data_IF_895013513533
#
_entry.id   IF_895013513533
#
_cell.length_a   1.000
_cell.length_b   1.000
_cell.length_c   1.000
_cell.angle_alpha   90.00
_cell.angle_beta   90.00
_cell.angle_gamma   90.00
#
_symmetry.space_group_name_H-M   'P 1'
#
loop_
_entity.id
_entity.type
_entity.pdbx_description
1 polymer ?
#
# COMPACT_ATOMS: atom_id res chain seq x y z
N UNK A 1 -2.95 -47.63 -34.87
CA UNK A 1 -3.79 -47.47 -33.81
C UNK A 1 -4.03 -48.85 -32.84
N UNK A 2 -4.07 -48.20 -31.49
CA UNK A 2 -5.32 -47.55 -31.00
C UNK A 2 -4.97 -46.24 -29.99
N UNK A 3 -5.87 -45.42 -29.52
CA UNK A 3 -5.84 -45.17 -28.49
C UNK A 3 -5.05 -44.36 -27.63
N UNK A 4 -5.29 -42.57 -27.82
CA UNK A 4 -3.92 -41.39 -27.57
C UNK A 4 -5.28 -40.82 -26.23
N UNK A 5 -5.13 -41.43 -24.86
CA UNK A 5 -5.84 -40.61 -24.10
C UNK A 5 -6.35 -39.30 -23.54
N UNK A 6 -7.42 -38.55 -24.07
CA UNK A 6 -7.62 -37.24 -24.20
C UNK A 6 -7.43 -37.21 -22.64
N UNK A 7 -6.39 -35.61 -22.44
CA UNK A 7 -6.31 -35.03 -21.37
C UNK A 7 -7.48 -34.07 -21.11
N UNK A 8 -8.51 -34.14 -20.55
CA UNK A 8 -9.47 -33.85 -20.37
C UNK A 8 -9.27 -32.41 -19.38
N UNK A 9 -9.01 -31.07 -19.74
CA UNK A 9 -8.83 -30.05 -18.96
C UNK A 9 -9.77 -29.61 -17.99
N UNK A 10 -9.60 -30.38 -16.68
CA UNK A 10 -10.50 -30.02 -16.14
C UNK A 10 -10.83 -28.50 -15.67
N UNK A 11 -12.20 -27.61 -16.72
CA UNK A 11 -12.49 -26.78 -15.91
C UNK A 11 -12.73 -26.11 -14.69
N UNK A 12 -12.15 -25.79 -13.80
CA UNK A 12 -11.90 -25.77 -12.52
C UNK A 12 -11.18 -24.69 -11.59
N UNK A 13 -12.42 -23.84 -11.29
CA UNK A 13 -11.90 -23.15 -10.38
C UNK A 13 -12.60 -21.48 -10.93
N UNK A 14 -14.02 -21.15 -10.61
CA UNK A 14 -14.19 -19.63 -10.14
C UNK A 14 -13.16 -19.44 -9.20
N UNK A 15 -12.10 -18.38 -9.63
CA UNK A 15 -11.03 -17.57 -8.92
C UNK A 15 -11.56 -16.38 -8.62
N UNK A 16 -12.32 -16.86 -7.51
CA UNK A 16 -12.81 -15.13 -6.99
C UNK A 16 -11.65 -13.92 -7.16
N UNK A 17 -11.91 -12.90 -7.62
CA UNK A 17 -11.10 -11.75 -7.78
C UNK A 17 -11.23 -11.88 -6.04
N UNK A 18 -9.63 -11.34 -5.96
CA UNK A 18 -9.30 -10.88 -4.79
C UNK A 18 -10.25 -9.77 -4.22
N UNK A 19 -11.33 -10.00 -3.52
CA UNK A 19 -11.79 -8.24 -3.55
C UNK A 19 -11.06 -7.97 -2.14
N UNK A 20 -10.87 -6.08 -2.39
CA UNK A 20 -10.19 -5.38 -1.11
C UNK A 20 -10.57 -5.99 -0.08
N UNK A 21 -11.92 -6.68 0.57
CA UNK A 21 -12.37 -7.28 1.42
C UNK A 21 -11.37 -8.37 1.78
N UNK A 22 -11.03 -9.19 0.92
CA UNK A 22 -10.20 -10.46 1.21
C UNK A 22 -8.92 -10.53 2.04
N UNK A 23 -8.39 -8.60 2.18
CA UNK A 23 -7.21 -8.50 3.17
C UNK A 23 -7.58 -8.49 4.51
N UNK A 24 -6.58 -9.37 5.04
CA UNK A 24 -7.10 -9.87 6.59
C UNK A 24 -7.38 -8.79 7.33
N UNK A 25 -8.53 -8.83 7.85
CA UNK A 25 -9.46 -7.99 8.59
C UNK A 25 -8.89 -6.71 9.23
N UNK A 26 -8.94 -5.91 9.28
CA UNK A 26 -8.78 -4.31 9.92
C UNK A 26 -9.44 -4.21 10.63
N UNK A 27 -9.15 -4.60 11.83
CA UNK A 27 -10.54 -4.44 13.44
C UNK A 27 -10.21 -3.01 13.13
N UNK A 28 -11.90 -2.41 13.76
CA UNK A 28 -12.34 -1.27 13.71
C UNK A 28 -11.39 -0.69 15.42
N UNK A 29 -10.45 0.62 14.78
CA UNK A 29 -9.72 1.20 16.04
C UNK A 29 -10.70 1.82 17.03
N UNK A 30 -10.63 1.25 18.21
CA UNK A 30 -10.87 2.21 19.18
C UNK A 30 -9.67 2.88 19.51
N UNK A 31 -10.18 4.36 19.23
CA UNK A 31 -8.98 5.30 19.68
C UNK A 31 -8.38 5.88 21.55
N UNK A 32 -6.91 5.61 21.31
CA UNK A 32 -6.75 6.45 22.75
C UNK A 32 -5.95 8.01 22.04
N UNK A 33 -6.71 8.72 22.55
CA UNK A 33 -6.20 10.03 22.07
C UNK A 33 -4.98 10.50 21.40
N UNK A 34 -3.65 9.87 22.36
CA UNK A 34 -2.18 9.73 22.19
C UNK A 34 -2.21 9.27 20.47
N UNK A 35 -2.98 8.58 20.22
CA UNK A 35 -2.49 7.84 18.40
C UNK A 35 -2.90 9.10 17.77
N UNK A 36 -3.86 9.47 17.95
CA UNK A 36 -4.82 10.91 17.14
C UNK A 36 -3.51 11.84 16.58
N UNK A 37 -2.95 12.27 17.50
CA UNK A 37 -2.19 13.59 17.22
C UNK A 37 -1.02 13.05 16.73
N UNK A 38 -0.78 11.83 17.06
CA UNK A 38 0.48 11.29 15.94
C UNK A 38 0.51 10.83 14.84
N UNK A 39 -0.74 10.32 14.52
CA UNK A 39 -1.17 10.01 13.44
C UNK A 39 -1.41 11.81 12.15
N UNK A 40 -1.88 12.50 12.75
CA UNK A 40 -2.14 13.76 12.20
C UNK A 40 -0.69 13.86 12.11
N UNK A 41 0.13 14.26 12.75
CA UNK A 41 1.20 14.96 12.20
C UNK A 41 1.68 14.26 11.19
N UNK A 42 1.94 12.78 11.05
CA UNK A 42 2.51 11.97 9.91
C UNK A 42 1.73 12.19 8.94
N UNK A 43 1.04 12.34 8.40
CA UNK A 43 -0.44 12.60 7.15
C UNK A 43 -0.15 14.09 6.69
N UNK A 44 -0.18 15.13 7.76
CA UNK A 44 0.53 16.23 7.61
C UNK A 44 1.90 16.66 6.68
N UNK A 45 3.02 15.31 7.46
CA UNK A 45 4.09 15.56 6.97
C UNK A 45 4.12 14.74 5.36
N UNK A 46 3.10 14.04 5.31
CA UNK A 46 3.15 12.98 4.00
C UNK A 46 2.77 13.79 2.92
N UNK A 47 1.72 14.39 3.33
CA UNK A 47 1.34 15.76 2.19
C UNK A 47 1.95 16.88 1.23
N UNK A 48 2.76 17.08 2.68
CA UNK A 48 3.79 18.12 2.52
C UNK A 48 4.57 17.86 1.55
N UNK A 49 5.50 16.40 1.93
CA UNK A 49 6.59 15.61 1.40
C UNK A 49 5.87 15.22 -0.32
N UNK A 50 4.55 15.00 -0.69
CA UNK A 50 4.40 14.88 -1.63
C UNK A 50 3.86 15.41 -2.56
N UNK A 51 3.28 16.78 -2.02
CA UNK A 51 3.35 17.80 -2.80
C UNK A 51 4.72 18.58 -2.73
N UNK A 52 6.18 18.56 -2.53
CA UNK A 52 7.28 19.18 -2.62
C UNK A 52 7.71 18.01 -3.83
N UNK A 53 7.38 16.44 -3.95
CA UNK A 53 7.53 15.42 -4.67
C UNK A 53 7.26 15.87 -6.19
N UNK A 54 5.67 16.10 -5.88
CA UNK A 54 4.93 16.75 -7.10
C UNK A 54 5.55 17.74 -7.98
N UNK A 55 5.72 18.93 -7.60
CA UNK A 55 6.41 20.06 -7.52
C UNK A 55 7.51 20.00 -8.31
N UNK A 56 8.35 19.73 -7.53
CA UNK A 56 9.81 19.40 -7.74
C UNK A 56 10.25 17.99 -8.90
N UNK A 57 9.59 17.35 -8.81
CA UNK A 57 9.37 16.40 -9.82
C UNK A 57 11.09 15.52 -9.45
N UNK A 58 11.08 15.00 -8.32
CA UNK A 58 12.86 14.08 -8.13
C UNK A 58 11.78 13.20 -7.60
N UNK A 59 13.27 12.01 -7.44
CA UNK A 59 12.64 10.87 -6.51
C UNK A 59 12.07 11.14 -5.11
N UNK A 60 11.37 10.35 -4.89
CA UNK A 60 10.60 10.50 -3.68
C UNK A 60 11.89 10.18 -2.20
N UNK A 61 12.55 9.18 -2.55
CA UNK A 61 13.76 9.22 -1.94
C UNK A 61 14.05 10.30 -1.50
N UNK A 62 14.83 11.31 -2.68
CA UNK A 62 15.17 12.65 -2.24
C UNK A 62 14.42 13.32 -1.50
N UNK A 63 12.99 13.55 -2.14
CA UNK A 63 12.04 14.43 -1.27
C UNK A 63 11.61 13.88 0.51
N UNK A 64 11.82 12.69 0.99
CA UNK A 64 11.88 12.39 1.90
C UNK A 64 13.43 12.66 3.00
N UNK A 65 14.33 12.25 2.09
CA UNK A 65 15.56 12.94 2.84
C UNK A 65 15.95 14.65 3.05
N UNK A 66 15.24 15.61 2.18
CA UNK A 66 15.21 16.61 2.37
C UNK A 66 14.65 17.17 3.59
N UNK A 67 13.31 16.94 3.34
CA UNK A 67 12.12 17.13 4.58
C UNK A 67 12.97 16.76 6.04
N UNK A 68 13.06 15.45 5.68
CA UNK A 68 14.13 14.55 6.73
C UNK A 68 15.01 15.76 7.71
N UNK A 69 15.74 16.26 6.81
CA UNK A 69 16.70 16.92 7.69
C UNK A 69 16.44 18.38 8.36
N UNK A 70 14.88 18.68 8.32
CA UNK A 70 14.62 19.67 8.42
C UNK A 70 13.52 19.37 9.94
N UNK A 71 13.53 18.14 10.01
CA UNK A 71 12.56 17.02 10.85
C UNK A 71 12.47 16.67 12.03
N UNK A 72 13.59 17.32 12.48
CA UNK A 72 14.12 17.14 14.14
C UNK A 72 12.97 16.54 15.20
N UNK A 73 12.57 16.40 14.88
CA UNK A 73 11.77 15.93 15.91
C UNK A 73 10.99 14.79 15.85
N UNK A 74 11.37 14.34 14.28
CA UNK A 74 10.84 12.54 13.44
C UNK A 74 11.49 11.99 14.07
N UNK A 75 10.95 10.85 14.80
CA UNK A 75 11.96 9.15 15.19
C UNK A 75 12.20 9.00 14.07
N UNK A 76 12.57 7.63 14.28
CA UNK A 76 13.32 6.64 13.45
C UNK A 76 11.66 6.04 12.95
N UNK A 77 10.82 5.29 14.17
CA UNK A 77 9.35 5.55 13.55
C UNK A 77 8.45 6.28 12.81
N UNK A 78 8.66 7.48 13.25
CA UNK A 78 7.55 8.32 12.44
C UNK A 78 8.06 8.16 11.01
N UNK A 79 9.47 8.74 10.61
CA UNK A 79 10.06 8.45 9.23
C UNK A 79 9.87 7.39 8.67
N UNK A 80 9.80 6.08 9.34
CA UNK A 80 9.35 4.97 8.43
C UNK A 80 7.92 4.54 8.17
N UNK A 81 7.01 5.72 9.14
CA UNK A 81 5.49 5.64 8.61
C UNK A 81 5.00 6.54 7.74
N UNK A 82 5.71 7.71 7.83
CA UNK A 82 5.32 8.63 6.33
C UNK A 82 5.92 8.38 5.28
N UNK A 83 6.92 7.61 5.28
CA UNK A 83 7.61 6.84 3.69
C UNK A 83 6.60 6.09 3.26
N UNK A 84 6.46 5.22 4.12
CA UNK A 84 4.70 4.35 3.74
C UNK A 84 3.84 4.70 3.49
N UNK A 85 3.05 5.51 4.35
CA UNK A 85 1.94 6.57 3.84
C UNK A 85 2.41 7.64 2.53
N UNK A 86 3.55 7.56 1.82
CA UNK A 86 4.02 8.03 0.49
C UNK A 86 3.75 7.34 -0.43
N UNK A 87 4.53 6.26 -0.01
CA UNK A 87 4.36 4.79 -1.10
C UNK A 87 3.46 4.30 -1.05
N UNK A 88 2.44 4.17 -0.03
CA UNK A 88 0.97 3.48 -0.41
C UNK A 88 0.25 4.37 -0.96
N UNK A 89 -0.38 5.97 -1.23
CA UNK A 89 -0.80 7.16 -2.01
C UNK A 89 0.01 6.86 -3.48
N UNK A 90 1.07 6.59 -3.55
CA UNK A 90 1.68 6.95 -5.17
C UNK A 90 1.23 5.46 -5.94
N UNK A 91 1.63 4.26 -5.06
CA UNK A 91 1.05 2.67 -5.26
C UNK A 91 -0.22 3.04 -5.98
N UNK A 92 -1.13 4.21 -5.58
CA UNK A 92 -2.88 3.56 -5.39
C UNK A 92 -3.49 4.64 -5.75
N UNK A 93 -2.78 5.75 -6.77
CA UNK A 93 -2.58 7.03 -7.00
C UNK A 93 -4.08 7.30 -7.62
N UNK A 94 -4.29 6.62 -9.32
CA UNK A 94 -5.39 6.67 -9.94
C UNK A 94 -6.35 6.43 -9.31
N UNK A 95 -6.47 5.05 -8.68
CA UNK A 95 -7.40 4.51 -7.53
C UNK A 95 -8.07 5.49 -6.95
N UNK A 96 -7.13 5.89 -6.58
CA UNK A 96 -7.76 7.10 -4.72
C UNK A 96 -8.14 8.20 -5.58
N UNK A 97 -7.40 8.95 -6.87
CA UNK A 97 -8.18 10.13 -7.26
C UNK A 97 -9.18 9.95 -8.19
N UNK A 98 -9.29 8.52 -8.54
CA UNK A 98 -10.67 8.21 -8.94
C UNK A 98 -11.85 8.34 -8.21
N UNK A 99 -11.97 7.83 -7.10
CA UNK A 99 -12.48 7.47 -5.96
C UNK A 99 -13.20 8.65 -5.54
N UNK A 100 -11.89 9.81 -4.90
CA UNK A 100 -12.63 10.85 -4.30
C UNK A 100 -13.49 11.97 -5.51
N UNK A 101 -12.87 11.58 -6.63
CA UNK A 101 -12.95 13.21 -7.80
C UNK A 101 -12.02 13.92 -7.85
N UNK A 102 -10.98 13.69 -7.01
CA UNK A 102 -9.71 15.08 -6.89
C UNK A 102 -8.39 14.42 -7.53
N UNK A 103 -7.78 14.73 -7.89
CA UNK A 103 -6.11 14.05 -8.13
C UNK A 103 -5.44 15.11 -7.05
N UNK A 104 -5.73 15.85 -6.02
CA UNK A 104 -4.55 16.53 -5.58
C UNK A 104 -3.95 15.64 -4.34
N UNK A 105 -2.74 16.26 -3.63
CA UNK A 105 -2.01 14.98 -2.66
C UNK A 105 -3.11 14.81 -1.57
N UNK A 106 -3.57 15.88 -1.03
CA UNK A 106 -4.40 15.88 0.10
C UNK A 106 -5.93 14.90 -0.42
N UNK A 107 -6.60 15.21 -1.10
CA UNK A 107 -7.54 14.32 -1.64
C UNK A 107 -6.89 12.85 -1.50
N UNK A 108 -5.88 12.86 -2.06
CA UNK A 108 -5.80 11.45 -2.66
C UNK A 108 -5.37 10.64 -0.83
N UNK A 109 -4.34 11.26 -0.50
CA UNK A 109 -4.47 11.19 0.98
C UNK A 109 -5.59 10.76 2.14
N UNK A 110 -6.24 11.78 2.06
CA UNK A 110 -7.71 11.33 2.52
C UNK A 110 -8.52 10.23 2.31
N UNK A 111 -8.57 10.27 0.81
CA UNK A 111 -9.07 8.68 0.35
C UNK A 111 -8.39 7.68 0.67
N UNK A 112 -7.07 7.29 0.75
CA UNK A 112 -6.08 6.18 1.35
C UNK A 112 -6.63 5.76 2.76
N UNK A 113 -6.52 7.08 3.90
CA UNK A 113 -6.94 6.72 5.35
C UNK A 113 -8.19 6.16 5.35
N UNK A 114 -9.27 6.62 4.45
CA UNK A 114 -10.63 5.82 4.14
C UNK A 114 -10.74 4.30 4.42
N UNK A 115 -9.96 4.43 2.92
CA UNK A 115 -10.27 3.00 2.39
C UNK A 115 -9.31 2.20 2.88
N UNK A 116 -8.04 1.93 3.03
CA UNK A 116 -7.22 1.59 3.26
C UNK A 116 -6.42 1.41 4.58
N UNK A 117 -6.42 2.72 5.67
CA UNK A 117 -6.22 2.61 6.91
C UNK A 117 -7.70 2.30 7.84
N UNK A 118 -8.57 2.03 7.04
CA UNK A 118 -10.55 2.03 7.48
C UNK A 118 -10.88 2.53 8.69
N UNK A 119 -10.75 3.76 8.73
CA UNK A 119 -10.69 4.93 9.03
C UNK A 119 -12.04 5.44 8.75
N UNK A 120 -12.73 5.55 10.15
CA UNK A 120 -14.61 6.00 9.64
C UNK A 120 -14.38 7.64 9.02
N UNK A 121 -15.25 8.11 8.22
CA UNK A 121 -15.34 9.37 7.94
C UNK A 121 -14.68 10.65 9.12
N UNK A 122 -15.80 10.65 10.11
CA UNK A 122 -15.44 11.22 11.43
C UNK A 122 -14.24 10.80 11.74
N UNK A 123 -13.58 9.76 12.00
CA UNK A 123 -11.99 9.52 12.58
C UNK A 123 -11.22 10.33 11.68
N UNK A 124 -11.38 10.21 10.39
CA UNK A 124 -10.49 11.06 9.56
C UNK A 124 -11.10 12.67 9.60
N UNK A 125 -11.78 12.91 9.67
CA UNK A 125 -12.58 14.55 9.71
C UNK A 125 -11.07 14.84 11.28
N UNK A 126 -11.85 13.94 12.65
CA UNK A 126 -10.97 14.47 13.39
C UNK A 126 -9.03 14.66 13.67
N UNK A 127 -9.10 13.74 12.96
CA UNK A 127 -7.62 13.39 12.74
C UNK A 127 -7.17 14.82 11.42
N UNK A 128 -8.22 15.10 10.68
CA UNK A 128 -7.49 16.12 10.06
C UNK A 128 -7.52 17.64 10.55
N UNK A 129 -9.01 17.82 11.44
CA UNK A 129 -8.49 18.64 12.04
C UNK A 129 -7.85 19.03 13.53
N UNK A 130 -6.85 17.97 13.74
CA UNK A 130 -6.38 18.07 15.06
C UNK A 130 -4.95 19.16 15.11
N UNK A 131 -5.29 20.10 15.71
CA UNK A 131 -4.41 21.06 15.82
C UNK A 131 -3.64 21.30 17.01
N UNK A 132 -2.46 21.35 16.36
CA UNK A 132 -1.44 22.21 15.54
C UNK A 132 -1.21 21.06 14.26
N UNK A 133 -1.10 20.03 14.21
CA UNK A 133 0.06 19.08 13.96
C UNK A 133 -1.22 18.29 12.88
N UNK A 134 -2.30 18.91 12.92
CA UNK A 134 -2.97 18.13 10.98
C UNK A 134 -2.66 18.58 10.21
N UNK A 135 -3.59 18.27 9.14
CA UNK A 135 -3.50 18.85 7.67
C UNK A 135 -4.56 20.30 7.41
N UNK A 136 -5.51 20.41 8.39
CA UNK A 136 -6.59 21.53 8.08
C UNK A 136 -7.65 20.57 7.99
N UNK A 137 -8.47 21.21 8.92
CA UNK A 137 -10.55 20.64 9.27
C UNK A 137 -10.48 20.41 7.98
N UNK A 138 -11.92 19.04 7.31
CA UNK A 138 -12.22 18.84 6.53
C UNK A 138 -13.20 20.20 5.70
N UNK A 139 -13.18 20.15 4.06
CA UNK A 139 -14.11 21.21 3.62
C UNK A 139 -15.26 20.26 3.68
N UNK A 140 -16.92 20.82 3.08
CA UNK A 140 -17.68 20.17 3.19
C UNK A 140 -17.85 19.32 1.73
N UNK A 141 -17.13 19.75 0.61
CA UNK A 141 -16.98 18.61 -0.51
C UNK A 141 -16.11 17.59 0.30
N UNK A 142 -15.12 17.75 0.98
CA UNK A 142 -13.97 16.68 1.11
C UNK A 142 -14.81 15.36 2.53
N UNK A 143 -15.82 16.06 3.14
CA UNK A 143 -16.70 15.41 3.89
C UNK A 143 -17.53 14.36 3.23
N UNK A 144 -18.47 14.68 2.23
CA UNK A 144 -19.52 14.79 1.30
C UNK A 144 -18.88 13.47 0.88
N UNK A 145 -17.45 13.59 0.44
CA UNK A 145 -16.79 12.52 -0.56
C UNK A 145 -16.61 11.43 0.03
N UNK A 146 -15.76 11.81 1.30
CA UNK A 146 -15.02 10.65 2.31
C UNK A 146 -16.36 9.61 2.79
N UNK A 147 -17.78 9.85 2.79
CA UNK A 147 -18.88 9.23 3.51
C UNK A 147 -19.07 8.31 2.35
N UNK A 148 -19.17 8.91 0.66
CA UNK A 148 -19.34 8.31 -0.27
C UNK A 148 -18.60 6.97 -0.45
N UNK A 149 -17.33 7.15 -0.61
CA UNK A 149 -16.10 6.52 -1.38
C UNK A 149 -15.92 4.84 -1.11
N UNK A 150 -16.74 4.64 0.04
CA UNK A 150 -16.90 2.86 -0.05
C UNK A 150 -17.77 2.44 -0.71
N UNK A 151 -18.72 3.18 -1.65
CA UNK A 151 -19.66 2.58 -2.43
C UNK A 151 -19.26 2.99 -3.95
N UNK A 152 -18.02 4.02 -4.08
CA UNK A 152 -18.16 4.20 -5.37
C UNK A 152 -16.78 3.16 -5.86
N UNK A 153 -16.16 3.08 -4.59
CA UNK A 153 -14.93 1.65 -4.78
C UNK A 153 -15.37 0.49 -5.46
N UNK A 154 -16.97 -0.20 -4.76
CA UNK A 154 -17.82 -1.11 -4.64
C UNK A 154 -17.87 -1.22 -6.09
N UNK A 155 -18.59 -0.01 -7.12
CA UNK A 155 -19.05 0.11 -7.88
C UNK A 155 -18.41 0.31 -8.99
N UNK A 156 -16.30 0.82 -8.71
CA UNK A 156 -15.62 0.81 -9.79
C UNK A 156 -15.26 -0.46 -9.81
N UNK A 157 -15.16 -1.30 -9.36
CA UNK A 157 -14.99 -2.50 -9.04
C UNK A 157 -15.64 -3.70 -9.89
N UNK A 158 -16.76 -3.57 -10.05
CA UNK A 158 -17.88 -3.54 -11.23
C UNK A 158 -16.92 -4.11 -12.00
N UNK A 159 -17.43 -5.08 -13.31
CA UNK A 159 -17.61 -5.04 -14.68
C UNK A 159 -17.80 -4.06 -15.68
N UNK A 160 -17.23 -3.37 -16.62
CA UNK A 160 -17.57 -1.57 -16.95
C UNK A 160 -17.58 -0.88 -16.01
N UNK A 161 -16.82 -0.34 -15.06
CA UNK A 161 -16.81 0.20 -13.83
C UNK A 161 -15.80 1.24 -13.97
N UNK A 162 -14.26 1.12 -14.11
CA UNK A 162 -13.19 1.99 -14.14
C UNK A 162 -12.61 0.99 -15.23
N UNK A 163 -11.77 2.12 -16.03
CA UNK A 163 -10.75 1.24 -16.80
C UNK A 163 -9.74 0.32 -15.87
N UNK A 164 -9.01 -0.27 -16.67
CA UNK A 164 -8.28 -1.46 -15.59
C UNK A 164 -7.11 -0.41 -15.00
N UNK A 165 -6.12 0.49 -16.26
CA UNK A 165 -5.05 1.06 -15.95
C UNK A 165 -5.88 2.04 -14.33
N UNK A 166 -6.70 2.18 -14.12
CA UNK A 166 -7.36 3.16 -13.12
C UNK A 166 -7.81 1.95 -12.48
N UNK A 167 -7.93 0.73 -12.32
CA UNK A 167 -8.42 -0.32 -11.21
C UNK A 167 -7.27 -0.79 -10.48
N UNK A 168 -6.57 -0.96 -11.06
CA UNK A 168 -4.88 -1.38 -11.01
C UNK A 168 -3.88 -0.29 -10.91
N UNK A 169 -4.01 0.38 -11.24
CA UNK A 169 -2.88 1.59 -9.99
C UNK A 169 -1.84 1.84 -11.65
N UNK A 170 -2.18 1.91 -12.80
CA UNK A 170 -1.14 1.85 -13.86
C UNK A 170 -1.05 2.88 -14.81
N UNK A 171 -0.36 3.14 -15.30
CA UNK A 171 0.18 4.45 -16.52
C UNK A 171 -1.47 3.76 -18.02
N UNK A 172 -2.15 4.35 -18.31
CA UNK A 172 -3.27 3.62 -19.77
C UNK A 172 -2.42 3.53 -20.23
N UNK A 173 -1.39 4.02 -20.90
CA UNK A 173 -0.33 3.83 -22.35
C UNK A 173 0.22 2.40 -22.45
N UNK A 174 0.42 1.49 -21.27
CA UNK A 174 0.81 0.24 -20.36
C UNK A 174 -0.29 -0.47 -21.10
N UNK A 175 -1.77 -0.22 -21.10
CA UNK A 175 -2.72 -1.06 -21.29
C UNK A 175 -2.82 -2.46 -22.38
N UNK A 176 -1.93 -1.60 -23.15
CA UNK A 176 -1.48 -2.88 -24.91
C UNK A 176 -0.47 -3.51 -24.39
N UNK A 177 0.63 -3.12 -23.85
CA UNK A 177 1.68 -4.05 -22.76
C UNK A 177 1.39 -4.57 -21.58
N UNK A 178 0.38 -4.71 -20.73
CA UNK A 178 0.18 -5.52 -19.49
C UNK A 178 -1.08 -6.63 -19.97
N UNK A 179 -2.14 -6.35 -21.47
CA UNK A 179 -2.91 -7.10 -22.01
C UNK A 179 -1.74 -8.43 -22.24
N UNK A 180 -0.64 -7.92 -22.92
CA UNK A 180 0.18 -9.18 -23.78
C UNK A 180 0.80 -9.71 -22.88
N UNK A 181 1.10 -9.40 -21.82
CA UNK A 181 1.81 -10.21 -20.51
C UNK A 181 0.90 -11.12 -19.70
N UNK A 182 0.00 -10.63 -19.59
CA UNK A 182 -0.58 -10.99 -18.23
C UNK A 182 -2.51 -11.52 -18.51
N UNK A 183 -2.70 -11.14 -20.02
CA UNK A 183 -4.27 -11.68 -20.69
C UNK A 183 -5.56 -11.37 -19.50
N UNK A 184 -6.15 -12.33 -19.25
CA UNK A 184 -7.14 -12.54 -18.67
C UNK A 184 -6.75 -12.41 -16.62
N UNK A 185 -5.72 -12.55 -16.56
CA UNK A 185 -4.88 -12.43 -15.25
C UNK A 185 -4.74 -10.90 -14.69
N UNK A 186 -4.50 -9.90 -15.67
CA UNK A 186 -4.08 -8.80 -15.72
C UNK A 186 -4.51 -7.53 -14.17
N UNK A 187 -6.39 -7.96 -14.19
CA UNK A 187 -6.41 -6.81 -13.10
C UNK A 187 -5.63 -7.56 -11.47
N UNK A 188 -5.54 -8.94 -11.37
CA UNK A 188 -5.40 -9.62 -10.40
C UNK A 188 -3.65 -9.39 -10.33
N UNK A 189 -3.18 -9.78 -10.83
CA UNK A 189 -1.56 -9.44 -10.98
C UNK A 189 -1.48 -8.16 -10.64
N UNK A 190 -1.89 -6.76 -11.48
CA UNK A 190 -1.10 -5.52 -11.07
C UNK A 190 -1.72 -5.34 -9.84
N UNK A 191 -3.03 -5.53 -9.64
CA UNK A 191 -3.48 -5.11 -8.18
C UNK A 191 -2.62 -5.71 -7.20
N UNK A 192 -1.68 -6.65 -7.19
CA UNK A 192 -0.93 -6.99 -6.72
C UNK A 192 0.56 -6.44 -6.74
N UNK A 193 0.84 -5.36 -7.80
CA UNK A 193 2.00 -4.72 -7.88
C UNK A 193 1.83 -3.11 -6.99
N UNK A 194 0.44 -3.02 -6.82
CA UNK A 194 0.05 -2.01 -5.91
C UNK A 194 0.66 -2.41 -4.37
N UNK A 195 0.17 -3.42 -3.93
CA UNK A 195 0.40 -4.28 -2.67
C UNK A 195 1.57 -3.81 -2.42
N UNK A 196 1.93 -3.62 -0.76
CA UNK A 196 3.22 -3.71 -0.10
C UNK A 196 3.72 -5.17 0.03
N UNK A 197 5.01 -5.35 -0.84
CA UNK A 197 5.88 -6.52 -1.08
C UNK A 197 6.50 -6.71 0.45
N UNK A 198 6.58 -8.63 0.21
CA UNK A 198 7.29 -9.05 1.01
C UNK A 198 8.77 -8.11 1.04
N UNK A 199 9.72 -8.82 2.23
CA UNK A 199 11.05 -8.78 1.77
C UNK A 199 11.61 -10.01 1.85
N UNK A 200 12.07 -9.92 0.73
CA UNK A 200 13.43 -11.24 0.55
C UNK A 200 14.73 -11.29 0.89
N UNK A 201 15.08 -11.67 1.74
CA UNK A 201 16.12 -11.86 1.73
C UNK A 201 17.31 -13.22 1.05
N UNK A 202 18.43 -12.31 0.96
CA UNK A 202 19.05 -13.79 0.56
C UNK A 202 20.66 -13.98 1.50
N UNK A 203 20.45 -15.44 1.65
CA UNK A 203 21.12 -15.67 2.93
C UNK A 203 22.72 -15.97 2.34
N UNK A 204 24.28 -15.86 3.35
CA UNK A 204 25.02 -15.84 2.83
C UNK A 204 25.28 -17.00 3.23
N UNK A 205 25.31 -18.04 2.31
CA UNK A 205 25.74 -19.32 2.73
C UNK A 205 27.19 -19.66 2.61
N UNK A 206 28.28 -18.86 2.33
CA UNK A 206 29.32 -18.83 2.57
C UNK A 206 30.11 -18.48 4.08
N UNK A 207 29.07 -18.02 5.11
CA UNK A 207 29.38 -17.81 6.02
C UNK A 207 28.45 -18.66 7.21
N UNK A 208 27.40 -19.15 6.86
CA UNK A 208 26.70 -20.01 7.55
C UNK A 208 25.56 -20.76 7.09
N UNK A 209 25.00 -21.94 7.41
CA UNK A 209 23.80 -22.63 6.85
C UNK A 209 22.38 -21.90 6.74
N UNK A 210 21.93 -22.46 6.20
CA UNK A 210 20.34 -21.62 5.67
C UNK A 210 19.55 -21.76 7.05
N UNK A 211 19.64 -22.89 8.17
CA UNK A 211 19.02 -23.73 8.74
C UNK A 211 19.50 -22.09 10.04
N UNK A 212 20.79 -21.94 10.49
CA UNK A 212 20.97 -21.37 11.01
C UNK A 212 21.08 -19.73 10.92
N UNK A 213 20.99 -19.28 9.77
CA UNK A 213 20.59 -17.49 9.10
C UNK A 213 19.12 -17.59 9.49
N UNK A 214 18.06 -18.55 9.42
CA UNK A 214 16.96 -18.43 9.59
C UNK A 214 16.35 -18.28 11.23
N UNK A 215 16.86 -18.77 12.01
CA UNK A 215 17.08 -19.38 13.68
C UNK A 215 17.11 -17.51 13.80
N UNK A 216 18.15 -17.24 13.23
CA UNK A 216 18.60 -16.03 13.87
C UNK A 216 17.79 -14.34 13.12
N UNK A 217 16.97 -14.93 12.04
CA UNK A 217 16.12 -14.03 11.52
C UNK A 217 14.85 -14.20 12.31
N UNK A 218 14.13 -14.86 13.27
CA UNK A 218 12.72 -15.45 13.58
C UNK A 218 12.85 -14.19 14.61
N UNK A 219 14.10 -13.54 15.03
CA UNK A 219 13.67 -12.65 15.94
C UNK A 219 12.87 -11.01 15.05
N UNK A 220 13.10 -11.11 14.21
CA UNK A 220 12.28 -9.90 12.54
C UNK A 220 11.25 -10.55 11.87
N UNK A 221 10.91 -12.08 12.45
CA UNK A 221 9.50 -12.38 11.46
C UNK A 221 9.67 -13.26 10.32
N UNK A 222 11.33 -13.56 10.17
CA UNK A 222 11.61 -13.84 9.14
C UNK A 222 11.67 -15.62 8.54
N UNK A 223 10.47 -15.73 7.73
CA UNK A 223 9.99 -17.41 7.47
C UNK A 223 11.25 -18.26 6.25
N UNK A 224 11.28 -19.14 5.71
CA UNK A 224 12.03 -19.74 5.01
C UNK A 224 11.18 -19.28 3.08
N UNK A 225 11.96 -18.67 2.37
CA UNK A 225 11.25 -18.68 1.31
C UNK A 225 10.71 -19.34 0.90
N UNK A 226 9.35 -19.44 -0.16
CA UNK A 226 8.77 -20.64 -0.75
C UNK A 226 9.75 -21.39 -1.98
N UNK A 227 10.56 -20.69 -2.61
CA UNK A 227 11.18 -20.95 -3.99
C UNK A 227 12.32 -21.34 -3.57
N UNK A 228 13.41 -20.70 -2.48
CA UNK A 228 14.54 -20.72 -2.59
C UNK A 228 15.01 -21.42 -1.35
N UNK A 229 16.09 -22.25 -0.92
CA UNK A 229 16.18 -22.53 0.23
C UNK A 229 17.31 -21.46 0.81
N UNK A 230 17.95 -20.58 -0.28
CA UNK A 230 19.21 -19.66 0.65
C UNK A 230 18.68 -18.68 0.51
N UNK A 231 16.96 -18.56 0.96
CA UNK A 231 16.28 -16.99 1.38
C UNK A 231 15.60 -16.92 2.17
N UNK A 232 15.20 -16.36 3.07
CA UNK A 232 14.48 -16.01 4.16
C UNK A 232 12.95 -15.01 3.37
N UNK A 233 11.99 -14.63 3.74
CA UNK A 233 10.89 -13.87 3.64
C UNK A 233 10.56 -13.32 4.83
N UNK A 234 10.84 -11.86 4.86
CA UNK A 234 9.83 -11.21 5.71
C UNK A 234 8.74 -10.96 5.12
N UNK A 235 7.05 -11.18 5.96
CA UNK A 235 5.88 -10.35 5.57
C UNK A 235 6.04 -8.76 5.49
N UNK A 236 5.15 -8.81 4.47
CA UNK A 236 4.77 -6.99 4.23
C UNK A 236 4.63 -6.80 5.62
N UNK A 237 5.55 -5.41 5.95
CA UNK A 237 5.02 -4.48 7.41
C UNK A 237 3.56 -3.69 6.78
N UNK A 238 3.17 -3.70 8.10
CA UNK A 238 1.68 -2.49 8.37
C UNK A 238 2.11 -1.41 7.90
N UNK A 239 0.86 -0.21 8.28
CA UNK A 239 1.05 0.92 7.79
C UNK A 239 2.31 1.35 8.99
N UNK A 240 1.90 1.49 9.84
CA UNK A 240 2.66 1.52 11.57
C UNK A 240 4.56 0.95 11.59
N UNK A 241 4.12 -0.25 11.00
CA UNK A 241 5.45 -1.15 11.31
C UNK A 241 6.98 -0.85 10.53
N UNK A 242 7.39 -0.83 10.82
CA UNK A 242 8.94 -0.64 10.39
C UNK A 242 9.52 -1.68 9.79
N UNK A 243 9.38 -1.79 8.65
CA UNK A 243 10.45 -3.12 8.19
C UNK A 243 11.68 -3.34 8.78
N UNK A 244 11.99 -4.67 9.86
CA UNK A 244 13.04 -4.46 10.26
C UNK A 244 14.28 -4.98 9.67
N UNK A 245 15.22 -4.18 10.65
CA UNK A 245 16.92 -3.27 10.31
C UNK A 245 17.81 -5.10 10.31
N UNK A 246 17.78 -5.29 9.65
CA UNK A 246 18.81 -6.87 9.43
C UNK A 246 20.03 -6.07 8.78
N UNK A 247 20.74 -6.30 9.98
CA UNK A 247 22.30 -6.15 9.73
C UNK A 247 22.64 -7.51 9.13
N UNK A 248 23.89 -6.86 8.21
CA UNK A 248 24.52 -8.14 7.50
C UNK A 248 26.00 -8.33 8.32
N UNK A 249 25.43 -9.27 9.43
CA UNK A 249 26.86 -9.97 9.93
C UNK A 249 27.71 -10.83 9.21
#
# INVERSE_FOLDING_TARGET
>A
MPANPSVTVRDGGRQALLRPADAPGIQPRNSIAGDIMRMAGRVAAAILILEDFERRRVPLKTALADWARGARYAGAKDRAAIAGLCLDVLRRRRSLSAAIGDEGVRATMLAHLRLFEGLSPDAVAALAAEAPHGPGALSEAEAARLSTLRAFERESAREGGAPISVASDFPAWLEGAVQRAFGGAALSELAAFAARADIDLRLNTLRTSPEKALAALETVGAAPAPFLKTAARIAAPTSEERAPAVTVI
#
